data_IF_559821589124
#
_entry.id   IF_559821589124
#
_cell.length_a   1.000
_cell.length_b   1.000
_cell.length_c   1.000
_cell.angle_alpha   90.00
_cell.angle_beta   90.00
_cell.angle_gamma   90.00
#
_symmetry.space_group_name_H-M   'P 1'
#
loop_
_entity.id
_entity.type
_entity.pdbx_description
1 polymer ?
#
# COMPACT_ATOMS: atom_id res chain seq x y z
N UNK A 1 -17.10 -16.10 4.08
CA UNK A 1 -17.17 -15.08 3.83
C UNK A 1 -16.87 -14.55 2.22
N UNK A 2 -17.61 -13.83 1.72
CA UNK A 2 -17.54 -13.99 0.08
C UNK A 2 -15.88 -13.33 -0.08
N UNK A 3 -15.19 -13.78 -0.70
CA UNK A 3 -13.59 -13.47 -1.14
C UNK A 3 -14.03 -11.93 -2.23
N UNK A 4 -14.43 -11.03 -2.03
CA UNK A 4 -14.41 -10.02 -3.18
C UNK A 4 -12.85 -9.85 -3.86
N UNK A 5 -12.45 -10.43 -4.97
CA UNK A 5 -11.56 -10.24 -5.66
C UNK A 5 -11.69 -9.60 -6.77
N UNK A 6 -12.63 -9.02 -7.05
CA UNK A 6 -12.65 -8.11 -8.45
C UNK A 6 -13.33 -6.63 -7.88
N UNK A 7 -12.98 -5.26 -7.75
CA UNK A 7 -13.60 -4.31 -7.74
C UNK A 7 -13.41 -3.46 -9.21
N UNK A 8 -14.71 -3.02 -9.96
CA UNK A 8 -14.18 -2.49 -11.48
C UNK A 8 -15.20 -1.09 -10.83
N UNK A 9 -14.49 -0.12 -11.33
CA UNK A 9 -15.54 1.15 -11.04
C UNK A 9 -16.51 1.30 -12.51
N UNK A 10 -17.77 1.16 -12.44
CA UNK A 10 -18.54 1.26 -13.59
C UNK A 10 -18.46 2.78 -13.96
N UNK A 11 -17.97 2.60 -15.62
CA UNK A 11 -18.02 4.18 -16.24
C UNK A 11 -19.23 4.46 -16.72
N UNK A 12 -19.79 5.69 -15.98
CA UNK A 12 -20.87 6.08 -16.89
C UNK A 12 -20.14 6.75 -18.26
N UNK A 13 -21.32 6.75 -19.18
CA UNK A 13 -20.83 7.12 -20.76
C UNK A 13 -19.94 8.27 -20.77
N UNK A 14 -19.88 9.11 -19.49
CA UNK A 14 -18.94 10.76 -19.56
C UNK A 14 -18.18 10.79 -18.81
N UNK A 15 -18.03 10.01 -18.05
CA UNK A 15 -17.00 9.86 -16.76
C UNK A 15 -15.45 9.98 -17.02
N UNK A 16 -14.53 10.58 -16.78
CA UNK A 16 -13.39 11.00 -16.76
C UNK A 16 -12.96 10.38 -15.32
N UNK A 17 -12.25 9.49 -15.32
CA UNK A 17 -11.42 9.09 -14.38
C UNK A 17 -10.37 10.01 -13.73
N UNK A 18 -10.19 10.88 -12.63
CA UNK A 18 -9.08 11.69 -11.84
C UNK A 18 -8.14 10.89 -11.50
N UNK A 19 -7.21 11.53 -10.96
CA UNK A 19 -5.87 10.45 -10.75
C UNK A 19 -6.35 10.07 -9.06
N UNK A 20 -7.53 11.32 -8.18
CA UNK A 20 -7.85 10.14 -7.42
C UNK A 20 -8.98 9.18 -7.33
N UNK A 21 -9.45 9.35 -8.38
CA UNK A 21 -10.41 8.04 -8.24
C UNK A 21 -9.63 6.65 -8.45
N UNK A 22 -8.54 6.91 -9.40
CA UNK A 22 -7.99 5.80 -9.37
C UNK A 22 -6.90 5.08 -8.36
N UNK A 23 -6.57 6.33 -7.89
CA UNK A 23 -5.93 6.57 -6.07
C UNK A 23 -6.96 5.66 -4.84
N UNK A 24 -8.26 6.12 -5.01
CA UNK A 24 -9.62 5.99 -4.02
C UNK A 24 -9.15 4.34 -4.69
N UNK A 25 -9.72 3.89 -5.51
CA UNK A 25 -9.82 2.32 -6.44
C UNK A 25 -8.71 1.28 -5.57
N UNK A 26 -7.49 1.87 -5.99
CA UNK A 26 -6.20 0.99 -5.58
C UNK A 26 -6.41 1.08 -4.07
N UNK A 27 -6.38 1.81 -3.24
CA UNK A 27 -6.64 1.78 -1.59
C UNK A 27 -7.56 1.11 -1.34
N UNK A 28 -8.85 1.15 -1.65
CA UNK A 28 -9.95 -0.15 -1.68
C UNK A 28 -9.70 -1.46 -2.09
N UNK A 29 -8.95 -1.39 -3.42
CA UNK A 29 -8.64 -3.06 -3.95
C UNK A 29 -7.81 -3.59 -3.21
N UNK A 30 -6.59 -2.50 -2.25
CA UNK A 30 -5.29 -2.79 -1.51
C UNK A 30 -5.51 -3.65 -0.21
N UNK A 31 -6.94 -2.82 0.38
CA UNK A 31 -7.06 -3.08 1.56
C UNK A 31 -8.44 -4.74 1.25
N UNK A 32 -8.71 -5.24 0.52
CA UNK A 32 -9.63 -6.26 0.21
C UNK A 32 -8.59 -7.46 -0.16
N UNK A 33 -7.33 -7.20 -0.27
CA UNK A 33 -6.38 -8.14 -0.62
C UNK A 33 -5.97 -8.96 0.88
N UNK A 34 -5.92 -10.47 0.05
CA UNK A 34 -5.02 -11.38 1.55
C UNK A 34 -3.70 -10.20 1.73
N UNK A 35 -3.22 -10.84 3.25
CA UNK A 35 -2.29 -10.69 3.42
C UNK A 35 -0.93 -10.90 2.74
N UNK A 36 -0.86 -12.19 1.88
CA UNK A 36 0.55 -12.34 1.10
C UNK A 36 -0.06 -11.72 -0.13
N UNK A 37 -0.98 -10.80 -0.87
CA UNK A 37 -0.90 -10.17 -1.55
C UNK A 37 -1.07 -8.40 -1.64
N UNK A 38 -1.20 -8.05 -0.88
CA UNK A 38 -0.55 -6.96 0.25
C UNK A 38 0.71 -7.01 0.32
N UNK A 39 1.70 -7.68 0.71
CA UNK A 39 2.97 -8.03 0.85
C UNK A 39 3.81 -7.83 -0.91
N UNK A 40 2.99 -8.55 -1.56
CA UNK A 40 3.68 -8.62 -2.59
C UNK A 40 3.05 -7.32 -3.52
N UNK A 41 2.11 -6.98 -3.30
CA UNK A 41 1.81 -5.29 -3.71
C UNK A 41 2.45 -4.69 -3.60
N UNK A 42 3.19 -4.16 -2.44
CA UNK A 42 4.08 -3.32 -1.68
C UNK A 42 5.28 -3.86 -2.41
N UNK A 43 5.88 -5.16 -2.27
CA UNK A 43 6.65 -5.15 -3.50
C UNK A 43 7.27 -5.10 -4.67
N UNK A 44 6.25 -4.97 -5.53
CA UNK A 44 5.69 -4.17 -7.06
C UNK A 44 5.90 -2.95 -6.92
N UNK A 45 5.22 -2.21 -6.00
CA UNK A 45 5.12 -1.06 -6.25
C UNK A 45 6.60 -0.21 -5.85
N UNK A 46 7.41 -0.74 -4.96
CA UNK A 46 8.98 -0.72 -4.51
C UNK A 46 9.93 -0.78 -5.89
N UNK A 47 9.52 -1.67 -6.73
CA UNK A 47 9.93 -2.22 -7.70
C UNK A 47 9.81 -1.29 -8.40
N UNK A 48 8.43 -0.65 -8.87
CA UNK A 48 7.92 0.65 -10.03
C UNK A 48 8.68 2.05 -8.86
N UNK A 49 9.79 2.51 -8.04
CA UNK A 49 10.11 3.47 -7.95
C UNK A 49 8.35 4.17 -7.23
N UNK A 50 7.28 3.17 -6.68
CA UNK A 50 6.02 4.37 -5.80
C UNK A 50 6.28 4.69 -4.52
N UNK A 51 7.46 4.81 -3.91
CA UNK A 51 7.72 4.72 -2.37
C UNK A 51 7.14 5.46 -1.49
N UNK A 52 6.63 6.54 -2.24
CA UNK A 52 5.86 7.57 -1.25
C UNK A 52 4.29 6.52 -1.24
N UNK A 53 3.77 6.05 -1.89
CA UNK A 53 2.49 5.27 -1.92
C UNK A 53 3.16 4.41 -0.89
N UNK A 54 3.79 2.89 -0.71
CA UNK A 54 4.42 2.31 0.19
C UNK A 54 4.67 3.00 1.39
N UNK A 55 5.02 4.47 1.16
CA UNK A 55 5.11 4.72 3.02
C UNK A 55 4.01 5.45 3.40
N UNK A 56 3.06 5.94 2.61
CA UNK A 56 1.87 5.96 3.29
C UNK A 56 0.81 5.03 3.51
N UNK A 57 1.09 3.54 2.60
CA UNK A 57 0.39 2.58 3.18
C UNK A 57 0.86 1.77 4.66
N UNK A 58 2.50 1.97 4.37
CA UNK A 58 2.86 1.75 6.00
C UNK A 58 2.70 2.52 7.09
N UNK A 59 2.62 3.61 6.68
CA UNK A 59 2.16 4.69 7.97
C UNK A 59 0.89 4.32 8.52
N UNK A 60 0.01 4.15 7.36
CA UNK A 60 -1.49 3.91 7.74
C UNK A 60 -1.61 3.14 8.98
N UNK A 61 -2.62 3.43 10.15
CA UNK A 61 -3.00 2.67 11.39
C UNK A 61 -3.54 1.35 10.79
N UNK A 62 -4.51 1.70 9.80
CA UNK A 62 -5.42 0.18 9.90
C UNK A 62 -4.60 -1.23 9.35
N UNK A 63 -3.72 -0.72 8.26
CA UNK A 63 -2.26 -2.02 8.22
C UNK A 63 -2.25 -2.33 9.39
N UNK A 64 -1.95 -2.17 10.35
CA UNK A 64 -0.93 -2.48 11.81
C UNK A 64 -1.08 -4.35 12.27
N UNK A 65 -2.25 -4.87 12.07
CA UNK A 65 -2.58 -5.95 12.49
C UNK A 65 -1.88 -6.88 10.86
N UNK A 66 -1.75 -6.33 10.21
CA UNK A 66 -1.21 -7.04 8.72
C UNK A 66 -0.02 -6.64 8.66
N UNK A 67 0.62 -6.09 9.64
CA UNK A 67 2.28 -5.58 9.48
C UNK A 67 3.05 -6.57 9.55
N UNK A 68 2.87 -7.69 10.33
CA UNK A 68 3.53 -8.85 10.87
C UNK A 68 3.95 -9.66 9.40
N UNK A 69 2.92 -9.87 8.79
CA UNK A 69 3.28 -10.41 7.27
C UNK A 69 3.39 -9.64 6.32
N UNK A 70 3.03 -8.16 6.13
CA UNK A 70 3.58 -7.36 5.31
C UNK A 70 5.16 -7.20 4.95
N UNK A 71 5.68 -7.40 6.88
CA UNK A 71 7.28 -7.31 6.55
C UNK A 71 7.96 -8.95 6.72
N UNK A 72 7.12 -9.87 6.75
CA UNK A 72 8.07 -11.51 6.51
C UNK A 72 8.87 -10.53 4.77
N UNK A 73 7.84 -9.55 3.92
CA UNK A 73 8.95 -9.59 2.79
C UNK A 73 10.01 -8.62 2.95
N UNK A 74 11.09 -9.56 2.94
CA UNK A 74 12.59 -8.65 2.82
C UNK A 74 12.76 -7.34 2.38
N UNK A 75 12.24 -7.19 1.18
CA UNK A 75 12.52 -5.92 0.39
C UNK A 75 11.19 -4.86 1.10
N UNK A 76 10.37 -5.30 1.33
CA UNK A 76 9.46 -4.14 2.19
C UNK A 76 9.74 -3.89 3.31
N UNK A 77 10.35 -4.93 4.25
CA UNK A 77 10.97 -4.78 5.39
C UNK A 77 12.03 -3.85 5.64
N UNK A 78 13.41 -4.26 5.01
CA UNK A 78 14.43 -3.44 4.53
C UNK A 78 14.18 -1.98 4.43
N UNK A 79 13.27 -1.83 3.52
CA UNK A 79 12.37 -0.06 3.00
C UNK A 79 11.41 0.33 4.57
N UNK A 80 10.84 -0.52 5.22
CA UNK A 80 10.40 0.42 6.19
C UNK A 80 11.35 0.24 7.73
N UNK A 81 12.54 -0.25 7.34
CA UNK A 81 13.24 -0.11 8.64
C UNK A 81 14.27 1.47 8.27
N UNK A 82 14.14 1.79 6.76
CA UNK A 82 15.22 2.51 6.31
C UNK A 82 14.21 3.99 6.50
N UNK A 83 13.09 3.92 6.31
CA UNK A 83 11.48 4.96 6.17
C UNK A 83 12.07 5.32 7.93
N UNK A 84 12.39 4.39 9.16
CA UNK A 84 12.06 4.75 10.18
C UNK A 84 13.37 4.88 11.43
N UNK A 85 14.28 4.80 10.46
CA UNK A 85 15.66 5.41 10.89
C UNK A 85 16.38 6.54 10.40
N UNK A 86 15.51 7.12 9.39
CA UNK A 86 15.36 8.61 8.67
C UNK A 86 14.60 9.38 9.54
N UNK A 87 13.62 8.92 10.41
CA UNK A 87 12.95 9.93 11.26
C UNK A 87 13.77 10.01 12.75
N UNK A 88 14.32 9.09 12.91
CA UNK A 88 15.16 9.06 14.44
C UNK A 88 16.11 10.21 14.39
N UNK A 89 16.72 10.41 12.94
CA UNK A 89 18.27 11.15 12.65
C UNK A 89 17.30 12.87 12.85
N UNK A 90 16.42 12.94 12.65
CA UNK A 90 15.85 14.07 12.38
C UNK A 90 15.24 14.54 13.90
N UNK A 91 15.29 13.92 15.11
CA UNK A 91 14.64 14.04 16.07
C UNK A 91 15.63 14.26 17.07
N UNK A 92 16.70 14.23 17.13
CA UNK A 92 18.29 14.12 17.36
C UNK A 92 19.52 15.20 17.32
N UNK A 93 19.05 16.21 16.48
CA UNK A 93 19.71 17.09 15.91
C UNK A 93 18.61 18.62 16.20
#
# INVERSE_FOLDING_TARGET
>A
MKKVSRISLKKRKEQEFTENDRIMLFITKFHLKSKRDKALTLKLLLAKGSEDMVTQILRCSEYRRDFCELLEDETVRTFYLDMNNHVKQYQTS
#
